data_IF_006368588340
#
_entry.id   IF_006368588340
#
_cell.length_a   1.000
_cell.length_b   1.000
_cell.length_c   1.000
_cell.angle_alpha   90.00
_cell.angle_beta   90.00
_cell.angle_gamma   90.00
#
_symmetry.space_group_name_H-M   'P 1'
#
loop_
_entity.id
_entity.type
_entity.pdbx_description
1 polymer ?
#
# COMPACT_ATOMS: atom_id res chain seq x y z
N UNK A 1 -12.27 13.79 27.54
CA UNK A 1 -12.13 12.39 26.79
C UNK A 1 -13.21 12.39 25.82
N UNK A 2 -13.14 12.54 24.25
CA UNK A 2 -14.32 12.39 23.61
C UNK A 2 -13.99 11.00 23.77
N UNK A 3 -15.67 10.71 23.71
CA UNK A 3 -16.17 9.30 23.81
C UNK A 3 -16.41 9.19 22.64
N UNK A 4 -15.41 8.38 21.70
CA UNK A 4 -15.70 8.23 20.24
C UNK A 4 -17.38 6.97 20.39
N UNK A 5 -18.37 7.71 20.00
CA UNK A 5 -19.61 7.06 20.14
C UNK A 5 -19.70 6.01 19.28
N UNK A 6 -18.61 5.16 18.59
CA UNK A 6 -18.34 3.49 18.79
C UNK A 6 -18.81 2.49 19.81
N UNK A 7 -18.67 2.70 20.99
CA UNK A 7 -18.94 2.04 22.00
C UNK A 7 -19.99 2.00 22.46
N UNK A 8 -21.32 2.40 22.10
CA UNK A 8 -22.23 2.40 22.55
C UNK A 8 -23.22 2.72 21.16
N UNK A 9 -24.10 1.73 20.79
CA UNK A 9 -25.02 1.77 19.95
C UNK A 9 -25.69 3.00 20.22
N UNK A 10 -25.71 3.70 19.59
CA UNK A 10 -26.54 5.17 18.79
C UNK A 10 -26.96 5.86 17.77
N UNK A 11 -28.04 6.31 17.74
CA UNK A 11 -28.48 6.64 16.56
C UNK A 11 -27.60 7.86 15.84
N UNK A 12 -27.37 7.47 14.59
CA UNK A 12 -26.69 8.56 14.03
C UNK A 12 -25.29 8.11 14.10
N UNK A 13 -24.88 7.09 15.04
CA UNK A 13 -22.85 6.75 15.06
C UNK A 13 -23.37 5.22 14.86
N UNK A 14 -24.42 4.65 14.48
CA UNK A 14 -24.34 3.09 14.02
C UNK A 14 -23.28 2.87 12.68
N UNK A 15 -22.85 1.32 12.66
CA UNK A 15 -22.13 1.04 11.78
C UNK A 15 -22.57 1.61 10.34
N UNK A 16 -23.55 0.78 10.10
CA UNK A 16 -24.45 1.23 8.94
C UNK A 16 -24.80 2.37 8.74
N UNK A 17 -24.90 3.57 9.35
CA UNK A 17 -24.98 5.18 9.01
C UNK A 17 -23.77 5.41 8.44
N UNK A 18 -22.41 5.34 8.62
CA UNK A 18 -21.33 5.37 8.24
C UNK A 18 -21.10 5.11 7.37
N UNK A 19 -21.27 3.37 7.25
CA UNK A 19 -20.59 2.47 5.89
C UNK A 19 -21.30 1.64 5.59
N UNK A 20 -21.17 1.30 3.79
CA UNK A 20 -21.62 0.23 3.00
C UNK A 20 -21.11 -1.11 3.58
N UNK A 21 -19.86 -1.25 3.76
CA UNK A 21 -19.42 -2.42 4.02
C UNK A 21 -17.67 -1.67 4.91
N UNK A 22 -16.62 -1.94 4.83
CA UNK A 22 -15.98 -1.14 4.87
C UNK A 22 -15.21 0.38 4.53
N UNK A 23 -16.06 0.45 3.22
CA UNK A 23 -16.04 1.88 2.48
C UNK A 23 -16.53 3.17 3.17
N UNK A 24 -16.43 3.84 3.93
CA UNK A 24 -16.76 5.46 4.38
C UNK A 24 -17.71 5.75 3.57
N UNK A 25 -18.74 5.81 3.84
CA UNK A 25 -19.70 6.96 2.92
C UNK A 25 -19.46 8.31 3.59
N UNK A 26 -20.18 9.64 3.37
CA UNK A 26 -19.98 11.10 3.36
C UNK A 26 -20.32 11.25 4.91
N UNK A 27 -21.40 10.40 5.77
CA UNK A 27 -20.73 10.71 7.45
C UNK A 27 -19.66 10.08 8.09
N UNK A 28 -19.32 9.01 7.51
CA UNK A 28 -17.94 8.53 8.58
C UNK A 28 -16.88 9.26 7.66
N UNK A 29 -16.84 9.76 6.68
CA UNK A 29 -15.66 10.58 6.50
C UNK A 29 -15.70 12.22 7.06
N UNK A 30 -17.11 12.03 7.44
CA UNK A 30 -17.37 14.08 8.14
C UNK A 30 -16.49 13.46 9.43
N UNK A 31 -17.11 12.21 10.33
CA UNK A 31 -16.54 11.82 11.40
C UNK A 31 -15.00 11.61 11.65
N UNK A 32 -14.67 10.85 10.73
CA UNK A 32 -13.02 11.05 10.39
C UNK A 32 -12.28 12.20 10.50
N UNK A 33 -13.13 13.00 9.85
CA UNK A 33 -11.93 14.61 9.85
C UNK A 33 -12.17 15.24 10.85
N UNK A 34 -13.26 15.34 11.47
CA UNK A 34 -13.50 15.63 12.76
C UNK A 34 -12.46 15.26 13.88
N UNK A 35 -12.34 14.10 14.02
CA UNK A 35 -11.12 13.17 14.92
C UNK A 35 -10.05 13.78 14.44
N UNK A 36 -9.53 13.94 13.33
CA UNK A 36 -8.25 14.41 12.68
C UNK A 36 -8.26 15.90 13.12
N UNK A 37 -9.47 16.47 12.77
CA UNK A 37 -9.04 18.36 13.13
C UNK A 37 -9.15 18.21 14.61
N UNK A 38 -9.63 17.87 15.36
CA UNK A 38 -9.61 17.38 16.47
C UNK A 38 -8.26 16.67 17.37
N UNK A 39 -7.57 16.30 16.73
CA UNK A 39 -6.40 15.83 17.18
C UNK A 39 -4.91 16.81 17.05
N UNK A 40 -5.27 17.72 15.61
CA UNK A 40 -4.62 18.67 15.34
C UNK A 40 -4.69 20.26 16.53
N UNK A 41 -6.15 20.27 16.82
CA UNK A 41 -6.47 21.35 17.93
C UNK A 41 -5.58 21.00 18.96
N UNK A 42 -6.33 19.55 19.45
CA UNK A 42 -5.22 19.16 21.20
C UNK A 42 -4.29 19.57 20.64
N UNK A 43 -3.29 18.99 19.99
CA UNK A 43 -1.68 18.69 19.64
C UNK A 43 -1.31 20.38 19.67
N UNK A 44 -2.13 21.28 19.12
CA UNK A 44 -1.81 22.65 19.07
C UNK A 44 -2.00 23.76 20.38
N UNK A 45 -3.17 23.56 20.76
CA UNK A 45 -3.47 23.79 22.42
C UNK A 45 -2.57 23.03 23.46
N UNK A 46 -1.84 22.19 23.34
CA UNK A 46 -0.82 21.33 23.87
C UNK A 46 0.18 21.69 24.43
N UNK A 47 1.28 22.07 23.02
CA UNK A 47 2.19 23.35 22.50
C UNK A 47 1.98 24.05 23.23
N UNK A 48 0.77 24.92 22.87
CA UNK A 48 0.71 26.10 23.97
C UNK A 48 1.27 26.04 25.64
N UNK A 49 0.38 24.79 25.96
CA UNK A 49 0.93 24.51 27.99
C UNK A 49 2.04 24.16 27.81
N UNK A 50 2.41 23.40 27.11
CA UNK A 50 3.97 22.65 27.19
C UNK A 50 4.50 22.70 25.52
N UNK A 51 5.09 24.00 25.76
CA UNK A 51 5.89 23.90 24.49
C UNK A 51 7.13 23.14 24.38
N UNK A 52 7.53 23.11 22.96
CA UNK A 52 8.51 21.65 22.48
C UNK A 52 9.77 22.68 23.07
N UNK A 53 10.64 21.68 23.52
CA UNK A 53 11.83 21.73 24.20
C UNK A 53 13.07 21.41 24.05
N UNK A 54 13.99 21.71 24.51
CA UNK A 54 15.62 20.97 24.31
C UNK A 54 15.26 19.06 24.70
N UNK A 55 14.29 18.81 25.54
CA UNK A 55 13.84 17.52 26.18
C UNK A 55 13.16 16.73 24.60
N UNK A 56 12.20 17.32 24.32
CA UNK A 56 11.95 17.14 22.73
C UNK A 56 12.89 16.66 21.81
N UNK A 57 14.09 17.76 21.42
CA UNK A 57 14.44 17.98 20.46
C UNK A 57 15.85 16.26 20.83
N UNK A 58 15.97 15.79 22.00
CA UNK A 58 16.38 14.59 22.87
C UNK A 58 16.14 13.53 22.41
N UNK A 59 14.28 13.16 22.47
CA UNK A 59 13.88 12.41 22.15
C UNK A 59 14.16 12.12 20.67
N UNK A 60 13.47 12.87 19.67
CA UNK A 60 13.37 12.77 18.47
C UNK A 60 14.75 13.15 17.70
N UNK A 61 15.71 12.87 18.39
CA UNK A 61 17.27 12.57 17.86
C UNK A 61 17.84 11.08 18.61
N UNK A 62 17.00 10.44 19.25
CA UNK A 62 17.19 8.74 19.96
C UNK A 62 16.95 8.11 18.60
N UNK A 63 17.58 6.99 18.71
CA UNK A 63 17.65 5.99 17.92
C UNK A 63 16.39 5.42 17.96
N UNK A 64 15.95 5.17 16.14
CA UNK A 64 14.09 4.53 16.53
C UNK A 64 14.40 3.15 17.44
N UNK A 65 13.75 2.51 18.14
CA UNK A 65 13.54 0.96 18.32
C UNK A 65 13.45 -0.15 17.73
N UNK A 66 14.29 -0.96 17.96
CA UNK A 66 13.95 -1.86 16.88
C UNK A 66 13.22 -2.70 16.32
N UNK A 67 12.54 -3.14 15.10
CA UNK A 67 11.25 -3.03 14.89
C UNK A 67 10.61 -4.36 15.64
N UNK A 68 9.28 -4.11 15.98
CA UNK A 68 8.48 -5.36 16.93
C UNK A 68 8.28 -6.26 16.43
N UNK A 69 8.55 -6.74 15.14
CA UNK A 69 8.36 -8.10 14.70
C UNK A 69 9.62 -8.59 14.23
N UNK A 70 10.37 -9.59 14.63
CA UNK A 70 11.68 -9.99 13.78
C UNK A 70 11.52 -9.91 12.52
N UNK A 71 12.70 -9.63 11.91
CA UNK A 71 13.19 -9.27 10.39
C UNK A 71 12.00 -8.06 9.73
N UNK A 72 10.57 -7.50 9.86
CA UNK A 72 9.92 -6.60 9.84
C UNK A 72 10.65 -5.20 9.76
N UNK A 73 11.68 -5.45 9.16
CA UNK A 73 12.75 -4.26 8.50
C UNK A 73 12.23 -3.67 7.66
N UNK A 74 11.65 -2.03 6.82
CA UNK A 74 11.93 -1.62 5.80
C UNK A 74 13.04 -1.77 4.68
N UNK A 75 12.40 -2.48 3.41
CA UNK A 75 13.60 -2.66 2.46
C UNK A 75 14.24 -1.33 2.19
N UNK A 76 15.42 -1.61 2.09
CA UNK A 76 16.59 -0.73 1.68
C UNK A 76 16.73 0.33 0.47
N UNK A 77 15.44 -0.78 -0.47
CA UNK A 77 14.93 -0.27 -1.84
C UNK A 77 13.43 -1.06 -2.04
N UNK A 78 12.57 -0.44 -2.17
CA UNK A 78 11.88 -1.04 -3.25
C UNK A 78 11.47 -0.45 -4.73
N UNK A 79 11.59 -1.09 -5.76
CA UNK A 79 11.33 -1.05 -6.93
C UNK A 79 10.42 -1.30 -7.11
N UNK A 80 9.21 -0.83 -7.53
CA UNK A 80 7.87 -0.78 -7.91
C UNK A 80 8.04 -0.54 -9.50
N UNK A 81 8.10 -1.93 -10.50
CA UNK A 81 7.71 -1.52 -11.77
C UNK A 81 6.68 -1.23 -12.53
N UNK A 82 6.11 -0.49 -12.57
CA UNK A 82 4.36 -0.05 -13.47
C UNK A 82 4.18 0.61 -14.58
N UNK A 83 3.06 0.04 -14.93
CA UNK A 83 3.23 1.28 -16.98
C UNK A 83 4.34 0.21 -17.67
N UNK A 84 5.09 1.41 -18.68
CA UNK A 84 5.65 0.94 -19.77
C UNK A 84 6.73 0.24 -18.80
N UNK A 85 7.78 0.89 -17.63
CA UNK A 85 8.59 0.43 -16.74
C UNK A 85 8.36 -1.14 -16.73
N UNK A 86 7.11 -1.99 -16.12
CA UNK A 86 6.85 -3.32 -16.18
C UNK A 86 6.61 -3.95 -17.32
N UNK A 87 6.45 -3.32 -18.42
CA UNK A 87 6.07 -3.52 -20.38
C UNK A 87 7.69 -4.01 -20.51
N UNK A 88 8.32 -2.75 -20.24
CA UNK A 88 10.29 -3.29 -20.83
C UNK A 88 11.12 -4.35 -20.15
N UNK A 89 10.24 -5.22 -19.33
CA UNK A 89 10.85 -6.24 -19.03
C UNK A 89 10.47 -7.56 -19.67
N UNK A 90 9.10 -7.15 -20.82
CA UNK A 90 9.15 -8.36 -21.40
C UNK A 90 9.96 -9.06 -22.45
N UNK A 91 10.47 -10.09 -22.38
CA UNK A 91 11.19 -10.59 -23.62
C UNK A 91 10.66 -10.88 -24.91
N UNK A 92 11.55 -11.17 -26.25
CA UNK A 92 11.16 -11.57 -26.73
C UNK A 92 10.61 -12.83 -27.28
N UNK A 93 11.15 -13.78 -26.08
CA UNK A 93 10.52 -15.09 -25.96
C UNK A 93 8.70 -15.84 -25.40
N UNK A 94 8.07 -14.23 -24.89
CA UNK A 94 6.81 -14.18 -24.86
C UNK A 94 5.88 -14.16 -25.78
N UNK A 95 4.45 -15.04 -25.47
CA UNK A 95 3.74 -16.15 -26.05
C UNK A 95 2.60 -15.49 -25.89
N UNK A 96 1.43 -15.26 -26.48
CA UNK A 96 0.27 -15.22 -26.31
C UNK A 96 -0.05 -14.27 -25.16
N UNK A 97 0.98 -13.69 -24.26
CA UNK A 97 0.53 -12.66 -23.53
C UNK A 97 0.42 -10.82 -24.01
N UNK A 98 -0.78 -10.43 -24.22
CA UNK A 98 -1.03 -8.93 -24.73
C UNK A 98 -0.70 -7.74 -23.85
N UNK A 99 0.15 -6.88 -23.67
CA UNK A 99 0.29 -5.48 -22.84
C UNK A 99 -1.27 -4.35 -23.28
N UNK A 100 -2.57 -4.70 -22.12
CA UNK A 100 -3.49 -3.63 -22.47
C UNK A 100 -4.20 -2.65 -21.19
N UNK A 101 -4.50 -2.13 -21.50
CA UNK A 101 -5.17 -1.19 -20.50
C UNK A 101 -6.43 -1.41 -20.48
N UNK A 102 -7.29 -2.51 -19.03
CA UNK A 102 -8.17 -3.03 -18.61
C UNK A 102 -9.16 -2.00 -17.82
N UNK A 103 -8.33 -0.32 -17.42
CA UNK A 103 -8.83 0.09 -16.80
C UNK A 103 -9.80 1.21 -18.17
N UNK A 104 -10.14 2.50 -17.59
CA UNK A 104 -10.19 3.46 -18.28
C UNK A 104 -9.33 4.52 -18.88
N UNK A 105 -9.59 5.68 -19.41
CA UNK A 105 -8.92 6.43 -19.52
C UNK A 105 -8.49 7.56 -18.39
N UNK A 106 -9.02 7.58 -17.41
CA UNK A 106 -9.05 8.12 -16.25
C UNK A 106 -8.75 7.30 -14.77
N UNK A 107 -9.09 5.98 -14.99
CA UNK A 107 -7.87 5.33 -14.05
C UNK A 107 -7.77 4.20 -14.96
N UNK A 108 -6.53 4.11 -15.20
CA UNK A 108 -5.89 3.04 -16.25
C UNK A 108 -5.41 1.95 -15.20
N UNK A 109 -5.50 1.00 -15.78
CA UNK A 109 -4.77 -0.27 -15.36
C UNK A 109 -3.87 -1.39 -16.28
N UNK A 110 -3.16 -0.64 -17.02
CA UNK A 110 -1.89 -1.03 -17.38
C UNK A 110 -1.36 -2.72 -17.01
N UNK A 111 -1.54 -3.72 -17.80
CA UNK A 111 -0.95 -5.30 -17.70
C UNK A 111 -0.88 -5.98 -18.77
N UNK A 112 -0.50 -7.13 -18.43
CA UNK A 112 -0.13 -8.22 -19.62
C UNK A 112 -1.69 -8.99 -19.20
N UNK A 113 -2.39 -9.30 -19.96
CA UNK A 113 -3.29 -10.11 -20.58
C UNK A 113 -3.36 -11.35 -20.88
N UNK A 114 -3.58 -12.58 -21.03
CA UNK A 114 -3.56 -13.79 -22.11
C UNK A 114 -5.43 -14.16 -21.51
N UNK A 115 -5.68 -14.83 -22.46
CA UNK A 115 -6.78 -15.60 -22.38
C UNK A 115 -7.01 -17.15 -23.07
N UNK A 116 -5.90 -17.96 -23.62
CA UNK A 116 -5.56 -19.00 -24.08
C UNK A 116 -4.66 -19.53 -23.25
N UNK A 117 -5.20 -21.31 -22.95
CA UNK A 117 -3.90 -21.91 -22.17
C UNK A 117 -2.69 -21.79 -23.15
N UNK A 118 -1.41 -22.25 -22.16
CA UNK A 118 -0.31 -22.23 -22.27
C UNK A 118 0.29 -20.92 -23.15
N UNK A 119 -0.12 -20.24 -22.62
CA UNK A 119 0.31 -18.64 -22.47
C UNK A 119 1.71 -18.48 -22.08
N UNK A 120 2.48 -17.90 -22.51
CA UNK A 120 3.90 -17.42 -21.57
C UNK A 120 4.38 -16.01 -21.28
N UNK A 121 4.51 -14.97 -20.49
CA UNK A 121 4.95 -14.22 -20.22
C UNK A 121 6.47 -14.47 -19.73
N UNK A 122 7.67 -13.92 -20.32
CA UNK A 122 9.25 -14.29 -20.11
C UNK A 122 9.87 -12.77 -19.46
N UNK A 123 9.71 -12.34 -18.29
CA UNK A 123 10.61 -11.28 -17.85
C UNK A 123 11.75 -11.07 -17.24
N UNK A 124 12.89 -10.27 -17.65
CA UNK A 124 13.57 -10.24 -17.82
C UNK A 124 14.16 -9.08 -16.23
N UNK A 125 14.16 -9.18 -14.88
CA UNK A 125 14.37 -8.56 -13.98
C UNK A 125 15.62 -8.12 -13.42
N UNK A 126 16.52 -7.07 -13.05
CA UNK A 126 17.57 -6.81 -12.66
C UNK A 126 17.37 -7.32 -10.71
N UNK A 127 18.00 -8.00 -10.26
CA UNK A 127 18.14 -8.19 -8.92
C UNK A 127 19.69 -7.77 -8.34
N UNK A 128 20.16 -7.24 -8.97
CA UNK A 128 21.69 -6.40 -8.24
C UNK A 128 20.93 -5.39 -7.76
N UNK A 129 21.77 -5.53 -6.00
CA UNK A 129 21.83 -5.02 -5.27
C UNK A 129 22.96 -4.76 -4.47
N UNK A 130 24.54 -4.95 -5.07
CA UNK A 130 25.67 -5.03 -4.48
C UNK A 130 25.84 -3.61 -3.75
N UNK A 131 25.51 -2.26 -4.45
CA UNK A 131 25.55 -0.81 -3.84
C UNK A 131 24.65 -1.08 -2.41
N UNK A 132 23.38 -1.58 -2.39
CA UNK A 132 22.98 -1.33 -1.26
C UNK A 132 22.16 -2.55 0.03
N UNK A 133 23.29 -3.92 -0.17
CA UNK A 133 22.34 -5.23 0.15
C UNK A 133 23.85 -5.54 0.89
N UNK A 134 23.69 -6.49 1.91
CA UNK A 134 25.30 -7.52 1.88
C UNK A 134 25.43 -8.48 1.16
N UNK A 135 26.17 -9.35 1.01
CA UNK A 135 26.11 -10.74 0.35
C UNK A 135 26.02 -11.29 1.16
N UNK A 136 25.01 -11.82 0.43
CA UNK A 136 24.06 -13.25 1.15
C UNK A 136 22.29 -13.43 1.58
N UNK A 137 21.91 -11.86 1.35
CA UNK A 137 21.19 -11.14 1.67
C UNK A 137 19.81 -11.50 0.61
N UNK A 138 18.61 -11.78 1.15
CA UNK A 138 17.67 -12.39 0.41
C UNK A 138 16.68 -11.17 -0.64
N UNK A 139 16.73 -11.78 -1.63
CA UNK A 139 15.87 -10.28 -2.22
C UNK A 139 14.39 -11.35 -2.89
N UNK A 140 13.31 -10.21 -1.97
CA UNK A 140 12.41 -11.01 -2.74
C UNK A 140 11.88 -9.91 -3.25
N UNK A 141 10.94 -10.75 -4.96
CA UNK A 141 10.40 -10.58 -5.61
C UNK A 141 8.68 -10.55 -5.81
N UNK A 142 8.09 -9.60 -6.08
CA UNK A 142 6.78 -9.69 -5.77
C UNK A 142 6.31 -9.66 -7.09
N UNK A 143 4.81 -10.24 -7.41
CA UNK A 143 4.56 -9.90 -8.66
C UNK A 143 2.77 -9.84 -8.37
N UNK A 144 2.12 -9.09 -8.45
CA UNK A 144 0.75 -8.60 -8.40
C UNK A 144 -0.04 -8.75 -9.73
N UNK A 145 -0.87 -9.96 -9.69
CA UNK A 145 -1.89 -9.98 -10.57
C UNK A 145 -3.56 -9.89 -10.06
N UNK A 146 -4.54 -9.46 -11.32
CA UNK A 146 -5.34 -9.22 -10.68
C UNK A 146 -6.47 -10.39 -10.55
N UNK A 147 -7.23 -10.22 -9.23
CA UNK A 147 -8.64 -11.29 -8.97
C UNK A 147 -9.79 -10.65 -9.27
N UNK A 148 -10.56 -10.52 -10.22
CA UNK A 148 -11.43 -9.53 -10.53
C UNK A 148 -12.84 -10.48 -11.39
N UNK A 149 -12.32 -11.28 -11.80
CA UNK A 149 -12.93 -12.03 -12.88
C UNK A 149 -13.81 -13.31 -12.54
N UNK A 150 -14.84 -13.68 -13.18
CA UNK A 150 -14.97 -15.27 -13.01
C UNK A 150 -14.25 -16.13 -14.16
N UNK A 151 -14.06 -17.21 -13.23
CA UNK A 151 -13.30 -18.28 -14.42
C UNK A 151 -11.26 -17.63 -14.83
N UNK A 152 -11.35 -17.11 -14.03
CA UNK A 152 -9.82 -16.68 -14.54
C UNK A 152 -9.03 -17.86 -14.19
N UNK A 153 -8.31 -17.64 -15.33
CA UNK A 153 -6.83 -18.91 -15.70
C UNK A 153 -5.51 -18.83 -14.93
N UNK A 154 -5.42 -20.11 -14.80
CA UNK A 154 -4.48 -19.79 -13.60
C UNK A 154 -2.79 -20.07 -14.42
N UNK A 155 -1.92 -19.59 -13.51
CA UNK A 155 -0.33 -19.38 -14.16
C UNK A 155 0.10 -19.92 -13.09
N UNK A 156 1.37 -20.59 -13.45
CA UNK A 156 2.66 -20.94 -12.39
C UNK A 156 3.82 -19.94 -12.67
N UNK A 157 4.74 -19.98 -11.77
CA UNK A 157 5.92 -19.18 -11.56
C UNK A 157 6.76 -20.08 -11.95
N UNK A 158 7.81 -19.89 -13.05
CA UNK A 158 8.95 -20.73 -13.38
C UNK A 158 10.31 -20.09 -12.49
#
# INVERSE_FOLDING_TARGET
MYDLAVRQARDGFLWEHGFVDIHPGNQAHKFMADLAVWTLQSTALGLLQLPYNEEDEQVVAAPLPDPMYQGNVPPNSTMCLMGDMFRSLALPSSSGFSYVNEGTAEKPKPGYVATQPGAVLALQLSTDRSGISKPGDKINVFFHYLRSYEHMGVARFR
#
